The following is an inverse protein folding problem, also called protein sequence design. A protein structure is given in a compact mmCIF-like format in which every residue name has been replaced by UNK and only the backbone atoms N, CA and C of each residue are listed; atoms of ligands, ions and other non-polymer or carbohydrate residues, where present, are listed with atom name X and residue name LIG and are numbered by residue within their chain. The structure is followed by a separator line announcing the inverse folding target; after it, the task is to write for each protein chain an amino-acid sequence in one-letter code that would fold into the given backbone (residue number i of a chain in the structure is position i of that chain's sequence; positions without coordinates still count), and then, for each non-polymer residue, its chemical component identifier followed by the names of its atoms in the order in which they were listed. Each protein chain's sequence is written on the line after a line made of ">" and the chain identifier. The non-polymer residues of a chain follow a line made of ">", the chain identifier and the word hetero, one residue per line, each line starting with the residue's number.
data_IF_024801359641
#
_entry.id   IF_024801359641
#
_cell.length_a   1.000
_cell.length_b   1.000
_cell.length_c   1.000
_cell.angle_alpha   90.00
_cell.angle_beta   90.00
_cell.angle_gamma   90.00
#
_symmetry.space_group_name_H-M   'P 1'
#
loop_
_entity.id
_entity.type
_entity.pdbx_description
1 polymer ?
#
# COMPACT_ATOMS: atom_id res chain seq x y z
N UNK A 1 12.34 35.26 -76.46
CA UNK A 1 13.00 35.09 -75.09
C UNK A 1 11.84 34.44 -74.28
N UNK A 2 11.52 32.64 -74.20
CA UNK A 2 10.17 31.89 -74.28
C UNK A 2 9.47 32.10 -72.61
N UNK A 3 8.27 32.38 -73.05
CA UNK A 3 7.56 32.66 -71.85
C UNK A 3 7.34 31.08 -70.76
N UNK A 4 7.62 30.75 -69.65
CA UNK A 4 7.34 29.58 -69.05
C UNK A 4 6.15 29.42 -68.27
N UNK A 5 5.04 28.96 -67.95
CA UNK A 5 4.28 28.37 -67.46
C UNK A 5 4.85 27.85 -66.49
N UNK A 6 3.94 28.38 -65.45
CA UNK A 6 3.92 27.13 -63.59
C UNK A 6 2.73 27.83 -63.04
N UNK A 7 1.92 26.81 -63.26
CA UNK A 7 0.54 26.30 -62.40
C UNK A 7 0.72 26.18 -61.09
N UNK A 8 0.56 27.07 -60.63
CA UNK A 8 0.33 26.85 -58.44
C UNK A 8 -0.68 25.72 -58.59
N UNK A 9 -0.56 24.13 -57.92
CA UNK A 9 -1.61 23.64 -58.05
C UNK A 9 -1.75 23.99 -56.47
N UNK A 10 -3.64 23.57 -56.41
CA UNK A 10 -4.25 23.65 -54.66
C UNK A 10 -3.76 22.49 -54.30
N UNK A 11 -3.32 22.57 -53.03
CA UNK A 11 -2.50 22.12 -52.02
C UNK A 11 -4.07 21.92 -50.63
N UNK A 12 -4.66 21.01 -51.30
CA UNK A 12 -5.97 20.23 -50.39
C UNK A 12 -5.37 19.38 -49.05
N UNK A 13 -5.39 20.12 -47.88
CA UNK A 13 -4.87 19.69 -47.04
C UNK A 13 -5.73 18.83 -46.31
N UNK A 14 -5.55 17.71 -46.09
CA UNK A 14 -6.60 15.96 -45.81
C UNK A 14 -6.35 16.21 -43.93
N UNK A 15 -7.23 16.39 -43.73
CA UNK A 15 -7.36 16.28 -41.93
C UNK A 15 -7.57 14.79 -42.00
N UNK A 16 -6.73 14.56 -41.47
CA UNK A 16 -6.35 12.99 -40.62
C UNK A 16 -7.00 13.47 -39.20
N UNK A 17 -8.40 13.10 -38.38
CA UNK A 17 -8.58 13.30 -37.53
C UNK A 17 -8.16 11.26 -37.09
N UNK A 18 -6.99 11.79 -36.17
CA UNK A 18 -6.69 10.26 -35.79
C UNK A 18 -7.12 10.01 -34.32
N UNK A 19 -8.08 9.58 -34.95
CA UNK A 19 -8.81 8.51 -33.71
C UNK A 19 -7.36 7.72 -32.27
N UNK A 20 -7.52 8.42 -30.95
CA UNK A 20 -6.18 7.92 -30.49
C UNK A 20 -7.06 6.82 -29.49
N UNK A 21 -6.99 5.42 -29.58
CA UNK A 21 -7.81 4.66 -28.83
C UNK A 21 -6.76 4.61 -27.15
N UNK A 22 -7.45 5.24 -26.08
CA UNK A 22 -6.90 5.32 -25.05
C UNK A 22 -7.20 4.27 -24.33
N UNK A 23 -6.58 3.36 -24.57
CA UNK A 23 -6.53 2.49 -23.74
C UNK A 23 -6.73 2.36 -22.17
N UNK A 24 -7.62 3.12 -21.54
CA UNK A 24 -7.52 3.04 -19.76
C UNK A 24 -7.01 1.29 -19.49
N UNK A 25 -6.04 1.43 -19.22
CA UNK A 25 -5.54 0.15 -17.90
C UNK A 25 -6.51 -0.07 -17.24
N UNK A 26 -7.11 -0.15 -16.54
CA UNK A 26 -8.49 -0.41 -15.36
C UNK A 26 -7.35 -0.52 -14.18
N UNK A 27 -6.28 -0.11 -13.75
CA UNK A 27 -5.87 0.16 -12.66
C UNK A 27 -6.16 0.83 -11.52
N UNK A 28 -7.05 1.88 -11.48
CA UNK A 28 -8.01 2.43 -10.86
C UNK A 28 -8.15 2.14 -9.55
N UNK A 29 -9.03 0.38 -9.69
CA UNK A 29 -9.85 0.21 -8.88
C UNK A 29 -9.46 -0.79 -8.11
N UNK A 30 -7.82 -1.60 -8.29
CA UNK A 30 -7.36 -2.57 -7.50
C UNK A 30 -6.52 -2.20 -6.50
N UNK A 31 -6.20 -2.48 -5.10
CA UNK A 31 -5.24 -1.86 -4.30
C UNK A 31 -4.16 -1.95 -4.47
N UNK A 32 -3.30 -1.12 -4.08
CA UNK A 32 -1.93 -0.77 -4.97
C UNK A 32 -0.53 -1.56 -3.81
N UNK A 33 -1.37 -2.67 -3.03
CA UNK A 33 -0.22 -3.39 -2.02
C UNK A 33 0.36 -4.45 -2.39
N UNK A 34 -0.48 -5.05 -3.42
CA UNK A 34 0.45 -6.06 -4.23
C UNK A 34 1.61 -5.68 -5.41
N UNK A 35 1.61 -4.64 -5.67
CA UNK A 35 3.01 -3.86 -6.05
C UNK A 35 3.69 -3.30 -5.01
N UNK A 36 3.46 -3.15 -3.51
CA UNK A 36 4.32 -2.75 -3.02
C UNK A 36 5.33 -4.16 -2.44
N UNK A 37 6.34 -3.60 -1.94
CA UNK A 37 7.66 -4.72 -1.24
C UNK A 37 7.20 -5.93 -0.19
N UNK A 38 7.53 -6.69 -0.25
CA UNK A 38 6.68 -7.32 0.86
C UNK A 38 7.15 -7.24 2.51
N UNK A 39 8.13 -6.51 2.46
CA UNK A 39 8.34 -5.71 3.71
C UNK A 39 7.69 -5.04 4.46
N UNK A 40 7.47 -3.70 3.05
CA UNK A 40 6.38 -2.93 3.19
C UNK A 40 5.07 -3.38 3.74
N UNK A 41 4.38 -4.22 2.61
CA UNK A 41 3.43 -5.17 3.03
C UNK A 41 2.92 -5.74 4.69
N UNK A 42 3.82 -6.01 4.82
CA UNK A 42 4.54 -6.58 6.27
C UNK A 42 4.11 -5.60 7.53
N UNK A 43 4.52 -4.42 7.36
CA UNK A 43 4.40 -3.38 8.29
C UNK A 43 3.32 -2.86 8.23
N UNK A 44 2.63 -2.59 6.94
CA UNK A 44 1.83 -2.54 6.57
C UNK A 44 0.44 -3.16 7.51
N UNK A 45 0.59 -4.32 7.47
CA UNK A 45 -0.13 -5.30 8.34
C UNK A 45 0.10 -5.44 9.52
N UNK A 46 1.06 -5.41 10.00
CA UNK A 46 0.93 -5.12 11.47
C UNK A 46 0.53 -4.15 12.07
N UNK A 47 0.66 -3.07 10.84
CA UNK A 47 -0.48 -1.68 11.86
C UNK A 47 -1.90 -1.82 11.46
N UNK A 48 -2.19 -2.56 10.56
CA UNK A 48 -4.01 -2.41 10.46
C UNK A 48 -3.72 -3.42 11.53
N UNK A 49 -3.11 -4.94 11.88
CA UNK A 49 -3.50 -5.64 13.09
C UNK A 49 -3.72 -4.56 14.36
N UNK A 50 -2.59 -3.52 14.83
CA UNK A 50 -2.48 -2.55 15.88
C UNK A 50 -3.90 -1.79 15.85
N UNK A 51 -4.45 -1.16 14.64
CA UNK A 51 -5.79 -0.42 14.64
C UNK A 51 -6.74 -1.35 15.13
N UNK A 52 -7.11 -2.81 14.74
CA UNK A 52 -8.19 -3.75 14.89
C UNK A 52 -7.90 -3.71 16.33
N UNK A 53 -6.88 -4.02 16.76
CA UNK A 53 -6.60 -4.17 18.43
C UNK A 53 -7.00 -3.14 19.13
N UNK A 54 -6.54 -1.78 18.55
CA UNK A 54 -6.71 -0.53 19.42
C UNK A 54 -8.22 -0.24 19.53
N UNK A 55 -8.53 -0.50 18.48
CA UNK A 55 -10.46 -0.19 18.12
C UNK A 55 -11.47 -1.66 18.67
N UNK A 56 -10.95 -2.56 19.46
CA UNK A 56 -11.69 -3.85 19.34
C UNK A 56 -12.95 -3.66 19.84
N UNK A 57 -13.51 -2.40 20.70
CA UNK A 57 -14.63 -1.91 21.28
C UNK A 57 -15.55 -1.34 19.79
N UNK A 58 -15.07 -1.10 18.79
CA UNK A 58 -15.67 -0.10 17.84
C UNK A 58 -15.59 -1.43 16.23
N UNK A 59 -16.83 -2.02 16.65
CA UNK A 59 -16.91 -3.06 15.71
C UNK A 59 -16.63 -2.96 14.40
N UNK A 60 -16.91 -1.68 13.76
CA UNK A 60 -16.90 -1.11 12.14
C UNK A 60 -15.09 -1.11 11.87
N UNK A 61 -14.69 -0.19 12.55
CA UNK A 61 -13.60 0.54 12.76
C UNK A 61 -12.05 -1.20 12.94
N UNK A 62 -12.47 -2.08 13.62
CA UNK A 62 -11.83 -3.00 14.17
C UNK A 62 -12.03 -4.25 12.70
N UNK A 63 -13.29 -4.76 12.45
CA UNK A 63 -13.59 -4.80 11.42
C UNK A 63 -12.47 -5.29 9.96
N UNK A 64 -12.80 -3.45 9.80
CA UNK A 64 -12.17 -3.50 8.30
C UNK A 64 -10.95 -3.51 8.44
N UNK A 65 -9.81 -2.85 9.54
CA UNK A 65 -8.91 -2.79 9.71
C UNK A 65 -8.44 -4.23 9.73
N UNK A 66 -8.91 -5.13 10.40
CA UNK A 66 -8.38 -6.48 10.79
C UNK A 66 -8.78 -7.26 9.44
N UNK A 67 -10.02 -6.75 8.47
CA UNK A 67 -9.90 -7.52 7.32
C UNK A 67 -8.66 -7.14 6.08
N UNK A 68 -8.50 -5.66 6.64
CA UNK A 68 -7.26 -4.90 5.55
C UNK A 68 -6.01 -5.88 5.84
N UNK A 69 -5.82 -6.45 7.29
CA UNK A 69 -4.55 -7.38 7.82
C UNK A 69 -4.84 -8.47 6.94
N UNK A 70 -5.79 -9.51 7.20
CA UNK A 70 -6.04 -10.39 6.29
C UNK A 70 -6.05 -10.58 4.80
N UNK A 71 -6.09 -9.35 4.01
CA UNK A 71 -6.03 -9.11 2.98
C UNK A 71 -4.43 -8.49 2.39
N UNK A 72 -3.85 -8.05 3.24
CA UNK A 72 -2.34 -8.23 2.86
C UNK A 72 -1.59 -9.64 3.55
N UNK A 73 -1.53 -10.80 4.00
CA UNK A 73 -1.34 -11.54 4.61
C UNK A 73 -1.05 -12.40 2.86
N UNK A 74 -1.99 -12.14 1.79
CA UNK A 74 -1.76 -12.64 0.89
C UNK A 74 -0.64 -11.72 0.05
N UNK A 75 -0.34 -10.94 0.08
CA UNK A 75 0.71 -9.92 -0.65
C UNK A 75 1.43 -9.86 0.01
N UNK A 76 1.84 -10.11 1.22
CA UNK A 76 3.53 -10.24 1.74
C UNK A 76 4.16 -12.04 1.84
N UNK A 77 5.26 -11.70 1.79
CA UNK A 77 5.71 -13.01 2.25
C UNK A 77 6.51 -13.44 3.09
N UNK A 78 6.18 -14.04 4.37
CA UNK A 78 6.85 -14.20 5.58
C UNK A 78 6.48 -15.09 6.29
N UNK A 79 7.91 -15.86 6.95
CA UNK A 79 7.31 -16.77 7.92
C UNK A 79 6.89 -17.38 9.33
N UNK A 80 5.26 -17.30 8.89
CA UNK A 80 4.82 -17.63 10.16
C UNK A 80 5.07 -18.44 10.90
N UNK A 81 5.39 -19.52 10.98
CA UNK A 81 5.73 -20.70 11.66
C UNK A 81 7.24 -20.92 12.83
N UNK A 82 7.99 -19.57 12.13
CA UNK A 82 9.18 -19.19 13.24
C UNK A 82 8.96 -18.37 14.02
N UNK A 83 7.41 -17.74 14.08
CA UNK A 83 7.05 -17.10 15.36
C UNK A 83 6.11 -16.68 15.48
N UNK A 84 4.48 -17.57 15.68
CA UNK A 84 3.41 -17.19 15.24
C UNK A 84 2.89 -16.06 16.05
N UNK A 85 2.91 -15.50 17.16
CA UNK A 85 3.02 -14.04 18.29
C UNK A 85 3.61 -13.10 18.03
N UNK A 86 4.41 -13.11 16.91
CA UNK A 86 5.19 -12.40 16.92
C UNK A 86 4.98 -10.83 16.98
N UNK A 87 3.72 -10.37 15.86
CA UNK A 87 3.37 -9.28 15.27
C UNK A 87 2.54 -9.01 17.02
N UNK A 88 1.09 -9.99 17.22
CA UNK A 88 0.37 -9.54 18.41
C UNK A 88 1.64 -9.42 19.17
N UNK A 89 2.29 -9.81 19.68
CA UNK A 89 3.22 -9.42 21.11
C UNK A 89 3.73 -8.18 20.68
N UNK A 90 4.26 -7.53 19.81
CA UNK A 90 4.64 -6.03 19.48
C UNK A 90 3.31 -5.25 19.51
N UNK A 91 2.73 -5.73 18.84
CA UNK A 91 1.12 -4.80 19.16
C UNK A 91 0.87 -4.49 20.56
N UNK A 92 0.41 -5.88 21.31
CA UNK A 92 0.22 -5.76 22.52
C UNK A 92 0.86 -4.68 23.95
N UNK A 93 2.20 -4.67 23.61
CA UNK A 93 3.31 -3.77 23.78
C UNK A 93 3.56 -2.38 23.44
N UNK A 94 3.05 -1.60 22.50
CA UNK A 94 2.74 -0.71 22.76
C UNK A 94 1.75 0.29 22.12
N UNK A 95 0.53 -0.98 22.66
CA UNK A 95 -0.91 -0.46 23.39
C UNK A 95 -0.90 -0.45 24.56
N UNK A 96 -0.10 -0.91 25.17
CA UNK A 96 -0.03 -1.08 26.63
C UNK A 96 0.69 0.47 27.32
N UNK A 97 1.07 1.25 26.53
CA UNK A 97 1.80 2.24 26.72
C UNK A 97 1.26 3.61 27.56
N UNK A 98 1.86 4.45 28.51
CA UNK A 98 0.89 5.08 29.18
C UNK A 98 1.61 6.62 28.35
N UNK A 99 0.59 6.97 27.66
CA UNK A 99 0.80 8.48 26.49
C UNK A 99 0.35 9.02 27.14
N UNK A 100 0.64 10.25 27.23
CA UNK A 100 0.38 11.55 27.89
C UNK A 100 0.29 12.70 26.63
N UNK A 101 -0.20 13.75 26.87
CA UNK A 101 -0.29 15.10 26.16
C UNK A 101 -0.63 16.04 26.99
N UNK A 102 -0.45 17.12 27.74
CA UNK A 102 -0.73 17.96 29.02
C UNK A 102 -1.54 18.95 27.71
N UNK A 103 -1.39 19.08 26.49
CA UNK A 103 -2.29 20.06 25.49
C UNK A 103 -3.22 19.33 25.31
N UNK A 104 -2.94 18.33 24.23
CA UNK A 104 -4.51 17.75 24.15
C UNK A 104 -5.42 17.34 25.48
N UNK A 105 -5.15 16.94 26.44
CA UNK A 105 -5.55 16.29 27.61
C UNK A 105 -6.45 17.45 28.42
N UNK A 106 -5.84 18.79 28.20
CA UNK A 106 -6.62 19.90 28.18
C UNK A 106 -8.15 20.54 27.48
N UNK A 107 -7.86 19.99 26.43
CA UNK A 107 -8.85 19.84 25.32
C UNK A 107 -9.60 18.86 25.02
N UNK A 108 -9.21 17.78 25.34
CA UNK A 108 -10.10 16.13 25.14
C UNK A 108 -9.87 15.09 26.30
N UNK A 109 -11.02 15.14 27.09
CA UNK A 109 -10.64 13.99 28.50
C UNK A 109 -10.56 12.71 27.75
N UNK A 110 -10.16 11.83 28.45
CA UNK A 110 -10.23 10.32 28.25
C UNK A 110 -9.10 10.21 26.55
N UNK A 111 -8.73 10.48 26.27
CA UNK A 111 -7.87 10.41 24.90
C UNK A 111 -6.65 9.18 25.42
N UNK A 112 -6.48 8.69 24.34
CA UNK A 112 -6.13 7.18 25.04
C UNK A 112 -4.47 7.20 24.13
N UNK A 113 -4.60 7.70 23.00
CA UNK A 113 -3.77 8.22 22.31
C UNK A 113 -3.30 6.67 21.24
N UNK A 114 -4.16 5.73 21.39
CA UNK A 114 -3.80 4.04 20.33
C UNK A 114 -3.39 4.41 19.27
N UNK A 115 -3.98 4.99 18.63
CA UNK A 115 -3.77 5.30 16.95
C UNK A 115 -2.26 6.36 16.90
N UNK A 116 -1.97 6.44 17.85
CA UNK A 116 -0.39 7.32 17.52
C UNK A 116 0.43 6.38 17.92
N UNK A 117 -0.05 5.32 19.11
CA UNK A 117 1.20 4.23 19.59
C UNK A 117 1.26 2.70 18.41
N UNK A 118 0.33 2.92 17.84
CA UNK A 118 0.21 2.24 16.17
C UNK A 118 1.21 3.11 15.04
N UNK A 119 1.09 4.27 14.81
CA UNK A 119 2.19 4.77 14.41
C UNK A 119 3.02 4.53 14.74
N UNK A 120 3.68 4.65 16.16
CA UNK A 120 4.88 4.41 16.77
C UNK A 120 5.38 2.97 16.16
N UNK A 121 4.60 2.42 16.30
CA UNK A 121 4.82 0.88 16.10
C UNK A 121 5.05 0.55 14.50
N UNK A 122 4.31 1.24 13.99
CA UNK A 122 4.85 1.63 12.66
C UNK A 122 6.22 2.04 11.94
N UNK A 123 6.46 2.93 12.84
CA UNK A 123 8.13 3.24 12.58
C UNK A 123 9.47 3.17 13.95
N UNK A 124 8.69 1.67 14.50
CA UNK A 124 9.53 1.17 15.20
C UNK A 124 10.83 0.58 14.74
N UNK A 125 11.95 0.28 15.80
CA UNK A 125 13.28 -0.52 15.14
C UNK A 125 12.72 -2.06 15.49
N UNK A 126 11.34 -1.86 16.09
CA UNK A 126 10.89 -3.68 16.80
C UNK A 126 10.65 -4.23 15.17
N UNK A 127 9.81 -3.18 14.92
CA UNK A 127 9.01 -3.63 13.58
C UNK A 127 10.22 -4.45 12.60
N UNK A 128 10.77 -2.93 12.39
CA UNK A 128 12.23 -3.38 11.35
C UNK A 128 12.87 -4.72 11.74
N UNK A 129 13.02 -4.66 12.62
CA UNK A 129 13.69 -6.30 13.20
C UNK A 129 12.68 -7.36 12.76
N UNK A 130 11.86 -7.31 13.31
CA UNK A 130 10.80 -8.47 12.62
C UNK A 130 10.65 -8.05 11.16
N UNK A 131 10.94 -7.59 10.28
CA UNK A 131 10.91 -7.54 8.73
C UNK A 131 12.03 -7.97 8.33
N UNK A 132 13.50 -8.00 9.15
CA UNK A 132 14.22 -8.31 8.86
C UNK A 132 14.41 -9.97 8.91
N UNK A 133 13.70 -10.33 10.29
CA UNK A 133 13.74 -11.97 10.79
C UNK A 133 13.18 -12.59 9.91
N UNK A 134 11.59 -12.18 9.46
CA UNK A 134 10.73 -12.97 8.90
C UNK A 134 10.14 -12.85 7.64
N UNK A 135 10.07 -11.64 7.01
CA UNK A 135 9.75 -11.62 5.90
C UNK A 135 11.03 -11.76 4.62
N UNK A 136 10.38 -12.87 3.90
CA UNK A 136 11.51 -13.59 2.99
C UNK A 136 11.10 -12.91 1.50
N UNK A 137 12.61 -12.41 1.13
CA UNK A 137 12.72 -11.64 -0.07
C UNK A 137 12.01 -10.70 0.26
N UNK A 138 12.51 -9.26 1.09
CA UNK A 138 12.04 -8.39 1.48
C UNK A 138 11.92 -7.34 0.64
N UNK A 139 12.74 -7.06 -0.93
CA UNK A 139 12.25 -6.08 -1.60
C UNK A 139 11.88 -6.68 -2.73
N UNK A 140 11.30 -7.88 -2.67
CA UNK A 140 9.75 -8.05 -3.93
C UNK A 140 9.06 -7.88 -3.83
N UNK A 141 7.33 -8.00 -4.32
CA UNK A 141 6.66 -7.88 -4.20
C UNK A 141 5.78 -8.90 -4.95
N UNK A 142 4.47 -8.72 -4.69
CA UNK A 142 3.87 -10.43 -5.44
C UNK A 142 3.41 -10.13 -6.63
N UNK A 143 3.48 -8.80 -6.87
CA UNK A 143 3.04 -8.43 -8.55
C UNK A 143 4.45 -8.71 -9.39
N UNK A 144 5.89 -8.63 -8.58
CA UNK A 144 6.89 -9.03 -9.34
C UNK A 144 7.22 -10.76 -9.43
N UNK A 145 6.32 -11.30 -8.78
CA UNK A 145 6.69 -12.34 -8.23
C UNK A 145 5.38 -13.46 -9.31
N UNK A 146 4.27 -12.94 -9.51
CA UNK A 146 3.01 -13.51 -10.06
C UNK A 146 2.87 -12.57 -11.61
N UNK A 147 3.62 -11.84 -11.81
CA UNK A 147 3.67 -11.28 -13.44
C UNK A 147 3.97 -12.79 -14.47
N UNK A 148 2.92 -13.05 -14.79
CA UNK A 148 3.22 -14.07 -16.00
C UNK A 148 4.15 -12.73 -16.92
N UNK A 149 5.63 -13.84 -17.47
CA UNK A 149 6.06 -13.41 -18.50
C UNK A 149 4.74 -13.25 -19.80
N UNK A 150 4.70 -11.96 -19.96
CA UNK A 150 3.88 -11.52 -21.53
C UNK A 150 4.07 -12.67 -22.70
N UNK A 151 3.02 -13.35 -23.23
CA UNK A 151 3.55 -14.13 -23.99
C UNK A 151 3.98 -13.60 -25.35
N UNK A 152 5.22 -13.77 -25.59
CA UNK A 152 5.84 -12.66 -26.82
C UNK A 152 5.35 -13.99 -27.83
N UNK A 153 4.33 -13.20 -28.38
CA UNK A 153 3.80 -13.26 -29.76
C UNK A 153 3.59 -12.22 -31.01
#
# INVERSE_FOLDING_TARGET
>A
MRRNLLLSSVMLWALTLGARSSHATDTASSPQASARTYAQNYKDMVLAECVATAYRDQPSAARDAGSSASALMDWTYFDLERNPDAGKSLVNRFLARDYRNPIVESEIKGVRFDFLKCLDLYHSQELDAQVKLYVIRPKRSYELDNRSPARSH
#
